data_IF_323505981463
#
_entry.id   IF_323505981463
#
_cell.length_a   1.000
_cell.length_b   1.000
_cell.length_c   1.000
_cell.angle_alpha   90.00
_cell.angle_beta   90.00
_cell.angle_gamma   90.00
#
_symmetry.space_group_name_H-M   'P 1'
#
loop_
_entity.id
_entity.type
_entity.pdbx_description
1 polymer ?
#
# COMPACT_ATOMS: atom_id res chain seq x y z
N UNK A 1 -9.10 -14.70 -0.70
CA UNK A 1 -7.42 -14.11 -1.10
C UNK A 1 -7.53 -14.93 -2.24
N UNK A 2 -6.68 -14.08 -3.63
CA UNK A 2 -6.40 -14.65 -4.98
C UNK A 2 -5.24 -15.23 -5.13
N UNK A 3 -5.17 -15.91 -6.00
CA UNK A 3 -3.91 -16.29 -6.27
C UNK A 3 -2.65 -15.98 -6.33
N UNK A 4 -2.57 -14.59 -6.77
CA UNK A 4 -1.36 -13.40 -7.01
C UNK A 4 -1.05 -13.66 -5.34
N UNK A 5 -2.26 -13.16 -4.24
CA UNK A 5 -1.63 -12.87 -3.19
C UNK A 5 -1.21 -14.15 -1.99
N UNK A 6 -2.28 -15.25 -2.67
CA UNK A 6 -1.43 -16.97 -2.06
C UNK A 6 0.14 -17.19 -2.67
N UNK A 7 0.44 -16.69 -3.64
CA UNK A 7 1.94 -16.82 -4.17
C UNK A 7 2.60 -15.93 -3.33
N UNK A 8 2.15 -14.57 -3.95
CA UNK A 8 3.39 -13.93 -2.83
C UNK A 8 3.68 -14.19 -1.67
N UNK A 9 2.51 -14.49 -0.67
CA UNK A 9 2.74 -15.04 0.77
C UNK A 9 3.32 -16.61 0.91
N UNK A 10 3.01 -17.24 -0.43
CA UNK A 10 3.82 -18.18 0.04
C UNK A 10 5.43 -17.96 0.01
N UNK A 11 6.28 -17.38 -1.20
CA UNK A 11 7.19 -16.84 -1.47
C UNK A 11 8.13 -15.87 -0.75
N UNK A 12 6.98 -14.99 -0.49
CA UNK A 12 7.33 -13.91 0.71
C UNK A 12 8.22 -12.77 -0.41
N UNK A 13 7.32 -12.90 -1.54
CA UNK A 13 8.33 -12.24 -2.99
C UNK A 13 6.80 -11.17 -3.64
N UNK A 14 7.18 -10.20 -4.31
CA UNK A 14 6.57 -9.75 -5.32
C UNK A 14 6.99 -10.05 -6.48
N UNK A 15 5.60 -10.73 -7.27
CA UNK A 15 6.39 -11.36 -8.84
C UNK A 15 5.68 -10.82 -9.99
N UNK A 16 6.34 -10.73 -11.05
CA UNK A 16 5.85 -10.19 -12.39
C UNK A 16 5.58 -12.02 -12.86
N UNK A 17 4.06 -12.26 -12.96
CA UNK A 17 3.51 -13.40 -13.12
C UNK A 17 3.41 -13.23 -15.11
N UNK A 18 4.62 -12.42 -15.64
CA UNK A 18 4.58 -12.79 -17.03
C UNK A 18 4.47 -14.04 -17.64
N UNK A 19 3.20 -14.10 -18.82
CA UNK A 19 3.44 -15.88 -19.14
C UNK A 19 2.54 -16.98 -18.46
N UNK A 20 2.09 -16.77 -17.42
CA UNK A 20 1.46 -17.14 -16.74
C UNK A 20 0.12 -16.87 -16.42
N UNK A 21 -0.23 -15.77 -16.64
CA UNK A 21 -1.67 -15.33 -16.39
C UNK A 21 -1.87 -14.14 -17.27
N UNK A 22 -3.35 -14.12 -18.16
CA UNK A 22 -3.30 -13.15 -18.95
C UNK A 22 -4.79 -12.23 -18.12
N UNK A 23 -4.51 -11.04 -18.52
CA UNK A 23 -5.64 -10.09 -17.61
C UNK A 23 -6.63 -9.66 -19.10
N UNK A 24 -8.03 -10.01 -18.79
CA UNK A 24 -9.08 -9.23 -19.51
C UNK A 24 -9.10 -8.30 -18.83
N UNK A 25 -10.65 -7.69 -19.71
CA UNK A 25 -11.43 -6.19 -19.03
C UNK A 25 -12.63 -6.74 -18.76
N UNK A 26 -13.43 -6.90 -17.70
CA UNK A 26 -14.59 -7.15 -17.72
C UNK A 26 -15.59 -6.08 -17.88
N UNK A 27 -16.14 -6.18 -18.95
CA UNK A 27 -16.59 -5.33 -19.72
C UNK A 27 -18.55 -4.69 -18.72
N UNK A 28 -18.80 -5.35 -17.87
CA UNK A 28 -20.30 -4.82 -17.03
C UNK A 28 -19.51 -4.30 -15.93
N UNK A 29 -18.15 -3.62 -15.21
CA UNK A 29 -17.53 -3.75 -14.59
C UNK A 29 -18.30 -2.02 -14.39
N UNK A 30 -18.53 -1.90 -12.88
CA UNK A 30 -19.05 -0.86 -12.57
C UNK A 30 -18.14 0.21 -11.74
N UNK A 31 -18.28 1.06 -11.37
CA UNK A 31 -17.68 1.91 -10.71
C UNK A 31 -18.24 2.26 -9.16
N UNK A 32 -20.00 2.14 -9.45
CA UNK A 32 -20.75 2.82 -8.68
C UNK A 32 -20.55 2.30 -7.55
N UNK A 33 -20.36 0.79 -6.86
CA UNK A 33 -19.99 0.04 -6.07
C UNK A 33 -19.26 0.37 -4.92
N UNK A 34 -17.84 0.66 -6.03
CA UNK A 34 -16.64 1.28 -5.22
C UNK A 34 -16.17 2.33 -4.49
N UNK A 35 -15.53 2.53 -3.59
CA UNK A 35 -14.95 3.86 -3.11
C UNK A 35 -14.84 4.86 -4.41
N UNK A 36 -13.92 3.84 -5.50
CA UNK A 36 -13.72 4.91 -6.09
C UNK A 36 -15.04 5.50 -7.36
N UNK A 37 -16.34 5.30 -7.00
CA UNK A 37 -17.56 6.27 -7.27
C UNK A 37 -17.43 7.36 -7.50
N UNK A 38 -17.08 7.99 -6.01
CA UNK A 38 -16.42 9.54 -5.77
C UNK A 38 -15.74 9.82 -6.59
N UNK A 39 -14.37 9.51 -7.03
CA UNK A 39 -13.02 9.83 -8.02
C UNK A 39 -13.35 9.90 -8.82
N UNK A 40 -14.69 9.37 -9.07
CA UNK A 40 -14.78 9.05 -10.98
C UNK A 40 -16.10 9.98 -11.55
N UNK A 41 -16.61 10.62 -10.23
CA UNK A 41 -18.17 11.08 -10.48
C UNK A 41 -17.49 12.86 -10.88
N UNK A 42 -15.78 13.23 -9.64
CA UNK A 42 -14.74 14.00 -9.89
C UNK A 42 -13.82 14.39 -10.69
N UNK A 43 -13.93 13.57 -11.59
CA UNK A 43 -13.19 13.74 -12.49
C UNK A 43 -13.38 13.36 -13.86
N UNK A 44 -12.87 14.34 -14.66
CA UNK A 44 -12.73 13.94 -16.39
C UNK A 44 -13.77 12.69 -16.86
N UNK A 45 -14.23 12.59 -17.68
CA UNK A 45 -14.33 11.08 -18.25
C UNK A 45 -13.71 10.40 -18.31
N UNK A 46 -12.33 10.69 -19.34
CA UNK A 46 -11.52 10.18 -20.04
C UNK A 46 -10.70 9.69 -18.28
N UNK A 47 -10.88 10.30 -17.41
CA UNK A 47 -10.07 9.71 -16.35
C UNK A 47 -10.87 8.79 -15.53
N UNK A 48 -11.66 8.87 -15.32
CA UNK A 48 -12.97 7.85 -14.58
C UNK A 48 -13.06 6.55 -15.88
N UNK A 49 -12.79 6.58 -17.04
CA UNK A 49 -12.79 5.32 -17.50
C UNK A 49 -11.35 4.73 -17.90
N UNK A 50 -10.29 5.24 -17.56
CA UNK A 50 -8.83 5.05 -17.45
C UNK A 50 -8.94 3.97 -16.15
N UNK A 51 -9.85 4.33 -14.84
CA UNK A 51 -10.03 4.04 -13.72
C UNK A 51 -10.64 2.71 -13.74
N UNK A 52 -11.96 3.12 -14.52
CA UNK A 52 -12.89 1.76 -14.59
C UNK A 52 -12.44 0.66 -15.53
N UNK A 53 -11.31 0.78 -16.62
CA UNK A 53 -10.84 -0.40 -17.16
C UNK A 53 -9.64 -0.89 -16.08
N UNK A 54 -9.12 -0.10 -15.14
CA UNK A 54 -7.49 -0.62 -14.55
C UNK A 54 -8.03 -1.28 -13.29
N UNK A 55 -9.54 -1.17 -13.12
CA UNK A 55 -10.29 -2.24 -11.91
C UNK A 55 -11.14 -3.38 -12.18
N UNK A 56 -11.65 -2.89 -13.25
CA UNK A 56 -12.28 -3.93 -14.15
C UNK A 56 -11.37 -4.76 -15.02
N UNK A 57 -10.02 -5.28 -14.22
CA UNK A 57 -9.14 -6.18 -14.87
C UNK A 57 -9.23 -7.54 -14.15
N UNK A 58 -9.66 -8.96 -14.92
CA UNK A 58 -9.51 -9.85 -14.54
C UNK A 58 -8.49 -10.81 -14.61
N UNK A 59 -7.87 -11.59 -13.61
CA UNK A 59 -6.94 -12.55 -14.26
C UNK A 59 -7.22 -13.69 -14.87
N UNK A 60 -6.50 -14.24 -15.68
CA UNK A 60 -6.98 -15.68 -16.16
C UNK A 60 -5.60 -15.99 -16.13
N UNK A 61 -5.84 -16.92 -15.44
CA UNK A 61 -4.67 -18.09 -14.87
C UNK A 61 -4.22 -19.26 -15.93
N UNK A 62 -3.22 -19.59 -16.60
CA UNK A 62 -2.76 -21.04 -16.74
C UNK A 62 -2.77 -21.90 -15.96
N UNK A 63 -3.38 -23.02 -16.63
CA UNK A 63 -3.46 -24.46 -15.54
C UNK A 63 -2.22 -24.79 -15.10
N UNK A 64 -1.45 -24.83 -15.73
CA UNK A 64 0.42 -25.08 -15.57
C UNK A 64 0.10 -24.28 -13.78
N UNK A 65 0.30 -23.22 -14.38
CA UNK A 65 0.78 -22.19 -12.93
C UNK A 65 -0.15 -22.80 -11.95
N UNK A 66 -1.30 -22.87 -11.80
CA UNK A 66 -2.05 -23.25 -11.20
C UNK A 66 -1.76 -24.00 -10.30
N UNK A 67 -2.12 -25.33 -10.95
CA UNK A 67 -1.27 -26.85 -10.28
C UNK A 67 0.04 -26.51 -9.68
N UNK A 68 0.90 -25.92 -10.03
CA UNK A 68 2.41 -25.42 -9.53
C UNK A 68 2.07 -24.96 -7.97
N UNK A 69 1.16 -23.82 -8.31
CA UNK A 69 1.15 -22.77 -6.63
C UNK A 69 0.20 -23.52 -6.00
N UNK A 70 -0.84 -24.78 -6.47
CA UNK A 70 -1.32 -25.56 -5.41
C UNK A 70 -0.92 -26.22 -4.31
N UNK A 71 0.87 -26.48 -4.91
CA UNK A 71 2.01 -27.12 -4.00
C UNK A 71 2.62 -26.39 -3.16
N UNK A 72 2.49 -25.04 -3.24
CA UNK A 72 3.33 -23.63 -2.26
C UNK A 72 2.06 -24.27 -0.87
N UNK A 73 3.08 -23.81 0.29
CA UNK A 73 2.85 -23.90 1.69
C UNK A 73 2.76 -23.09 1.98
N UNK A 74 1.32 -22.20 2.32
CA UNK A 74 1.43 -21.10 3.26
C UNK A 74 1.89 -21.01 4.35
N UNK A 75 2.50 -20.04 4.68
CA UNK A 75 3.02 -19.58 5.78
C UNK A 75 1.31 -19.47 6.92
N UNK A 76 1.48 -19.82 8.12
CA UNK A 76 0.33 -20.03 8.96
C UNK A 76 0.79 -18.18 9.41
N UNK A 77 -0.59 -18.15 9.38
CA UNK A 77 -1.32 -16.79 9.69
C UNK A 77 -1.65 -16.97 11.41
N UNK A 78 -1.26 -15.61 12.31
CA UNK A 78 -1.53 -15.90 13.64
C UNK A 78 -2.77 -15.68 13.79
N UNK A 79 -3.88 -16.35 15.02
CA UNK A 79 -4.96 -16.28 14.53
C UNK A 79 -5.54 -14.16 15.22
N UNK A 80 -6.94 -14.13 14.57
CA UNK A 80 -7.15 -12.77 15.21
C UNK A 80 -7.95 -12.72 15.87
N UNK A 81 -7.83 -11.58 17.16
CA UNK A 81 -8.71 -11.68 18.53
C UNK A 81 -9.72 -11.13 17.74
N UNK A 82 -10.94 -11.93 18.26
CA UNK A 82 -12.49 -11.59 17.25
C UNK A 82 -12.97 -10.58 18.07
N UNK A 83 -12.60 -9.52 19.23
CA UNK A 83 -12.61 -8.62 19.43
C UNK A 83 -12.58 -7.64 18.20
N UNK A 84 -11.47 -7.47 18.00
CA UNK A 84 -11.48 -6.83 16.78
C UNK A 84 -11.98 -7.15 15.09
N UNK A 85 -12.53 -8.06 14.77
CA UNK A 85 -12.97 -8.94 14.33
C UNK A 85 -13.78 -7.93 14.15
N UNK A 86 -14.90 -8.00 15.45
CA UNK A 86 -16.36 -7.70 15.53
C UNK A 86 -16.01 -6.25 15.54
N UNK A 87 -14.84 -5.34 15.99
CA UNK A 87 -15.07 -3.98 15.61
C UNK A 87 -15.01 -3.73 14.34
N UNK A 88 -14.39 -4.39 13.83
CA UNK A 88 -14.26 -4.40 12.14
C UNK A 88 -15.86 -4.69 11.06
N UNK A 89 -16.30 -5.61 11.67
CA UNK A 89 -17.54 -5.97 11.23
C UNK A 89 -18.56 -5.08 11.69
N UNK A 90 -18.54 -4.43 12.48
CA UNK A 90 -20.03 -3.94 13.27
C UNK A 90 -19.60 -2.07 13.25
N UNK A 91 -18.55 -1.83 14.01
CA UNK A 91 -18.03 -0.62 13.82
C UNK A 91 -17.84 0.33 12.54
N UNK A 92 -16.71 -0.56 11.82
CA UNK A 92 -16.64 -0.34 10.17
C UNK A 92 -17.06 0.07 9.24
N UNK A 93 -17.22 0.78 8.32
CA UNK A 93 -18.21 0.76 6.99
C UNK A 93 -17.24 0.40 5.82
N UNK A 94 -17.29 -1.18 5.82
CA UNK A 94 -16.17 -1.37 4.50
C UNK A 94 -17.29 -1.34 3.36
N UNK A 95 -18.49 -1.26 3.45
CA UNK A 95 -19.49 -1.62 1.85
C UNK A 95 -18.83 -0.18 1.20
N UNK A 96 -17.84 0.72 1.36
CA UNK A 96 -17.66 1.96 0.71
C UNK A 96 -16.44 1.46 -0.01
N UNK A 97 -16.07 0.56 0.35
CA UNK A 97 -14.60 0.31 -0.41
C UNK A 97 -14.71 -0.44 -1.53
N UNK A 98 -14.58 -1.87 -1.21
CA UNK A 98 -14.95 -2.62 -2.39
C UNK A 98 -16.28 -3.50 -2.19
N UNK A 99 -17.41 -3.43 -2.90
CA UNK A 99 -18.61 -4.26 -2.79
C UNK A 99 -18.72 -5.77 -3.22
N UNK A 100 -17.29 -6.26 -3.53
CA UNK A 100 -17.39 -7.82 -4.10
C UNK A 100 -16.69 -8.19 -3.01
N UNK A 101 -16.25 -7.51 -1.81
CA UNK A 101 -15.21 -8.19 -0.36
C UNK A 101 -13.82 -8.21 -0.53
N UNK A 102 -13.23 -7.42 -1.94
CA UNK A 102 -11.98 -7.41 -2.16
C UNK A 102 -11.14 -6.90 -1.07
N UNK A 103 -11.49 -5.98 0.16
CA UNK A 103 -10.97 -5.52 0.96
C UNK A 103 -10.84 -6.10 1.84
N UNK A 104 -11.13 -6.91 2.65
CA UNK A 104 -10.91 -7.92 3.25
C UNK A 104 -10.17 -8.80 3.17
N UNK A 105 -10.25 -9.17 1.79
CA UNK A 105 -8.53 -10.01 1.53
C UNK A 105 -7.34 -9.22 1.22
N UNK A 106 -7.71 -7.78 0.84
CA UNK A 106 -6.38 -7.10 1.11
C UNK A 106 -6.23 -6.93 2.41
N UNK A 107 -6.73 -6.50 3.46
CA UNK A 107 -6.15 -6.29 5.06
C UNK A 107 -5.40 -7.88 5.71
N UNK A 108 -6.55 -8.70 5.06
CA UNK A 108 -5.98 -10.11 5.33
C UNK A 108 -4.28 -10.65 4.85
N UNK A 109 -4.48 -10.66 3.37
CA UNK A 109 -3.50 -10.30 2.90
C UNK A 109 -2.10 -9.41 3.44
N UNK A 110 -2.22 -8.13 3.88
CA UNK A 110 -0.76 -7.89 4.47
C UNK A 110 -0.89 -8.00 5.76
N UNK A 111 -2.14 -8.47 6.37
CA UNK A 111 -1.49 -9.34 8.19
C UNK A 111 -0.88 -10.36 7.53
N UNK A 112 -1.54 -10.88 6.80
CA UNK A 112 -0.56 -12.22 7.03
C UNK A 112 0.81 -12.80 6.64
N UNK A 113 1.01 -11.54 5.31
CA UNK A 113 2.45 -11.33 4.60
C UNK A 113 3.27 -10.68 6.11
N UNK A 114 3.09 -9.76 6.36
CA UNK A 114 3.35 -9.02 8.02
C UNK A 114 3.86 -10.13 8.92
N UNK A 115 3.09 -10.98 9.14
CA UNK A 115 2.96 -11.96 10.58
C UNK A 115 4.13 -12.98 9.86
N UNK A 116 4.59 -13.50 8.64
CA UNK A 116 4.98 -14.31 8.01
C UNK A 116 6.60 -13.50 7.81
N UNK A 117 6.47 -12.28 7.79
CA UNK A 117 7.80 -12.09 7.01
C UNK A 117 8.30 -10.58 7.48
N UNK A 118 7.36 -10.10 8.42
CA UNK A 118 8.07 -9.22 9.29
C UNK A 118 7.96 -9.28 10.49
N UNK A 119 8.83 -10.16 10.74
CA UNK A 119 8.92 -10.65 12.53
C UNK A 119 9.48 -9.90 13.53
N UNK A 120 8.82 -9.62 14.90
CA UNK A 120 9.10 -8.68 15.87
C UNK A 120 7.82 -7.60 15.87
N UNK A 121 7.14 -7.57 14.47
CA UNK A 121 6.15 -6.45 14.82
C UNK A 121 4.58 -7.12 14.64
N UNK A 122 3.81 -6.02 15.13
CA UNK A 122 2.72 -6.48 14.62
C UNK A 122 1.67 -6.79 13.73
N UNK A 123 1.26 -7.64 13.35
CA UNK A 123 0.52 -7.83 12.02
C UNK A 123 -0.75 -6.88 12.12
N UNK A 124 -1.25 -6.83 13.51
CA UNK A 124 -2.53 -6.22 13.77
C UNK A 124 -2.60 -5.08 13.00
N UNK A 125 -1.69 -3.89 13.35
CA UNK A 125 -1.15 -2.73 12.41
C UNK A 125 -1.77 -2.89 10.86
N UNK A 126 -1.35 -3.86 9.74
CA UNK A 126 -1.50 -3.65 8.90
C UNK A 126 -3.27 -4.51 8.75
N UNK A 127 -3.68 -5.73 9.39
CA UNK A 127 -5.31 -5.80 9.73
C UNK A 127 -5.61 -4.35 9.51
N UNK A 128 -5.44 -2.98 10.51
CA UNK A 128 -5.95 -1.78 10.22
C UNK A 128 -5.87 -0.90 10.21
N UNK A 129 -4.87 -0.91 9.42
CA UNK A 129 -3.89 -0.15 8.71
C UNK A 129 -4.87 1.30 7.88
N UNK A 130 -6.57 0.55 7.08
CA UNK A 130 -6.84 0.73 6.33
C UNK A 130 -8.21 1.69 7.02
N UNK A 131 -8.36 1.45 8.55
CA UNK A 131 -9.62 2.07 9.02
C UNK A 131 -9.74 3.52 9.36
N UNK A 132 -8.73 4.08 9.48
CA UNK A 132 -8.56 5.27 9.61
C UNK A 132 -8.36 6.41 8.64
N UNK A 133 -8.28 5.78 6.96
CA UNK A 133 -8.55 6.63 5.83
C UNK A 133 -7.72 5.21 5.15
N UNK A 134 -8.18 5.78 3.73
CA UNK A 134 -7.80 4.74 2.28
C UNK A 134 -7.17 6.23 1.46
N UNK A 135 -6.37 5.35 1.12
CA UNK A 135 -5.56 6.65 -0.62
C UNK A 135 -6.71 7.53 -1.21
N UNK A 136 -8.02 7.78 -0.33
CA UNK A 136 -8.94 8.24 -0.60
C UNK A 136 -9.50 9.65 0.54
N UNK A 137 -10.73 9.95 0.79
CA UNK A 137 -11.25 10.74 1.75
C UNK A 137 -12.73 9.80 2.24
N UNK A 138 -12.35 8.41 2.14
CA UNK A 138 -13.22 7.52 2.35
C UNK A 138 -12.81 6.88 4.08
N UNK A 139 -13.37 7.02 5.22
CA UNK A 139 -12.79 6.29 6.12
C UNK A 139 -13.66 5.26 6.39
N UNK A 140 -13.06 4.11 6.83
CA UNK A 140 -14.15 2.63 7.34
C UNK A 140 -14.72 3.21 8.72
N UNK A 141 -13.96 3.62 9.25
CA UNK A 141 -13.52 4.19 10.77
C UNK A 141 -14.10 5.43 10.69
N UNK A 142 -15.44 5.80 12.13
CA UNK A 142 -15.40 7.44 12.56
C UNK A 142 -14.47 7.72 12.86
N UNK A 143 -14.32 9.36 13.47
CA UNK A 143 -12.98 9.89 14.20
C UNK A 143 -13.96 9.76 15.59
N UNK A 144 -15.10 9.23 16.12
CA UNK A 144 -15.30 9.21 17.14
C UNK A 144 -15.63 8.00 17.65
N UNK A 145 -14.37 6.98 17.50
CA UNK A 145 -14.68 5.79 17.36
C UNK A 145 -13.18 5.44 17.91
N UNK A 146 -11.96 6.41 17.75
CA UNK A 146 -10.40 6.21 17.93
C UNK A 146 -10.41 5.85 19.61
N UNK A 147 -11.11 6.04 20.56
CA UNK A 147 -11.16 5.47 22.15
C UNK A 147 -11.59 4.20 21.86
N UNK A 148 -12.60 3.48 21.14
CA UNK A 148 -12.97 1.87 21.23
C UNK A 148 -11.83 1.49 20.68
N UNK A 149 -11.02 1.60 19.16
CA UNK A 149 -9.84 1.44 18.84
C UNK A 149 -8.41 1.00 19.59
N UNK A 150 -8.14 2.33 20.49
CA UNK A 150 -7.02 2.25 21.33
C UNK A 150 -7.50 1.13 22.78
N UNK A 151 -8.84 0.70 22.77
CA UNK A 151 -8.94 0.07 23.89
C UNK A 151 -8.52 -1.73 23.36
N UNK A 152 -8.94 -2.02 22.18
CA UNK A 152 -8.51 -3.43 21.51
C UNK A 152 -7.31 -3.60 21.13
N UNK A 153 -5.93 -1.97 20.90
CA UNK A 153 -4.45 -2.18 20.73
C UNK A 153 -3.72 -1.60 21.82
N UNK A 154 -2.35 -2.00 21.46
CA UNK A 154 -1.53 -1.82 22.15
C UNK A 154 -1.76 -0.21 21.84
N UNK A 155 -0.15 0.66 22.71
CA UNK A 155 -0.05 1.99 22.18
C UNK A 155 0.49 2.06 20.78
N UNK A 156 2.20 0.82 20.92
CA UNK A 156 2.53 0.99 19.64
C UNK A 156 1.81 0.79 18.31
N UNK A 157 1.04 -0.18 18.27
CA UNK A 157 0.01 -0.95 17.24
C UNK A 157 -1.13 0.64 16.68
N UNK A 158 -1.44 1.19 17.83
CA UNK A 158 -2.16 2.46 17.58
C UNK A 158 -0.86 3.85 16.78
N UNK A 159 0.07 3.71 17.57
CA UNK A 159 0.41 5.06 16.94
C UNK A 159 0.57 4.55 15.28
N UNK A 160 1.00 3.38 14.83
CA UNK A 160 1.68 2.89 13.92
C UNK A 160 0.07 3.01 12.82
N UNK A 161 -0.83 2.28 13.03
CA UNK A 161 -2.33 2.24 12.62
C UNK A 161 -2.90 4.03 12.50
N UNK A 162 -2.81 4.87 13.26
CA UNK A 162 -2.71 6.20 13.13
C UNK A 162 -1.96 6.97 12.19
N UNK A 163 -0.49 6.45 12.04
CA UNK A 163 0.37 7.39 11.02
C UNK A 163 0.23 6.81 9.95
N UNK A 164 -0.25 5.25 9.72
CA UNK A 164 -0.01 4.80 8.28
C UNK A 164 -1.00 5.83 7.31
N UNK A 165 -2.43 5.93 7.30
CA UNK A 165 -2.42 6.77 6.22
C UNK A 165 -2.40 8.36 5.53
N UNK A 166 -1.48 8.88 6.84
CA UNK A 166 -0.65 10.16 6.52
C UNK A 166 0.71 9.43 5.41
N UNK A 167 1.52 8.49 6.35
CA UNK A 167 2.14 7.90 5.79
C UNK A 167 2.46 8.16 4.23
N UNK A 168 1.32 6.94 3.97
CA UNK A 168 0.82 6.62 2.65
C UNK A 168 0.51 7.59 1.37
N UNK A 169 -0.43 9.02 1.88
CA UNK A 169 -0.66 10.18 1.83
C UNK A 169 1.04 10.95 1.29
N UNK A 170 2.37 10.83 2.40
CA UNK A 170 3.26 11.66 2.21
C UNK A 170 3.73 10.82 0.53
N UNK A 171 3.67 9.44 0.83
CA UNK A 171 5.00 9.28 0.00
C UNK A 171 4.34 9.51 -1.51
N UNK A 172 3.18 9.04 -1.44
CA UNK A 172 2.14 9.39 -3.32
C UNK A 172 2.32 10.99 -3.21
N UNK A 173 2.13 12.05 -2.08
CA UNK A 173 1.63 12.95 -2.49
C UNK A 173 2.60 14.96 -2.50
N UNK A 174 3.81 13.62 -1.57
CA UNK A 174 4.95 14.83 -0.90
C UNK A 174 6.08 14.71 -1.67
N UNK A 175 7.04 15.51 -1.15
CA UNK A 175 8.30 14.97 -1.42
C UNK A 175 9.38 14.52 -0.38
N UNK A 176 9.02 13.54 0.35
CA UNK A 176 9.35 13.16 1.52
C UNK A 176 10.09 11.53 0.95
N UNK A 177 10.14 10.91 -0.01
CA UNK A 177 11.20 10.45 -0.56
C UNK A 177 12.13 10.66 -1.06
N UNK A 178 12.27 11.87 -1.97
CA UNK A 178 13.15 12.46 -2.34
C UNK A 178 14.44 13.31 -1.23
N UNK A 179 13.76 14.09 -0.24
CA UNK A 179 14.12 14.49 0.96
C UNK A 179 15.05 13.47 1.59
N UNK A 180 14.44 12.13 1.75
CA UNK A 180 15.04 11.17 2.48
C UNK A 180 16.12 10.91 1.48
N UNK A 181 16.26 11.06 0.39
CA UNK A 181 16.95 10.29 -0.65
C UNK A 181 18.38 11.64 -0.55
N UNK A 182 17.90 12.52 -0.70
CA UNK A 182 19.17 13.28 -0.56
C UNK A 182 19.87 13.34 0.88
N UNK A 183 19.81 12.85 1.80
CA UNK A 183 19.96 12.68 2.97
C UNK A 183 20.56 10.94 3.55
N UNK A 184 20.33 10.52 2.41
CA UNK A 184 21.04 8.95 2.39
C UNK A 184 22.34 8.79 3.26
N UNK A 185 23.09 9.47 3.20
CA UNK A 185 24.58 9.48 3.99
C UNK A 185 24.09 9.51 5.56
N UNK A 186 23.31 10.62 5.96
CA UNK A 186 22.64 10.83 7.24
C UNK A 186 21.75 10.22 8.23
N UNK A 187 21.24 9.03 7.18
CA UNK A 187 20.20 8.30 8.46
C UNK A 187 20.65 8.05 9.43
N UNK A 188 21.46 7.61 9.83
CA UNK A 188 21.52 7.61 10.97
C UNK A 188 21.57 8.64 12.49
N UNK A 189 21.19 9.90 11.83
CA UNK A 189 21.26 11.21 12.47
C UNK A 189 19.59 11.61 12.66
N UNK A 190 18.74 10.84 11.81
CA UNK A 190 17.69 11.45 11.63
C UNK A 190 16.85 10.88 12.99
N UNK A 191 16.43 11.87 13.91
CA UNK A 191 15.12 11.63 15.01
C UNK A 191 14.46 11.24 15.16
N UNK A 192 13.06 12.41 14.33
CA UNK A 192 12.19 12.20 14.33
C UNK A 192 11.03 12.56 12.98
N UNK A 193 10.21 12.28 12.46
CA UNK A 193 9.63 13.07 12.05
C UNK A 193 8.21 13.38 12.39
N UNK A 194 7.54 14.98 12.00
CA UNK A 194 6.73 15.20 12.52
C UNK A 194 5.52 15.59 11.34
N UNK A 195 4.44 15.27 11.47
CA UNK A 195 3.14 15.50 10.16
C UNK A 195 1.90 15.53 11.17
N UNK A 196 0.90 15.26 10.09
CA UNK A 196 -0.66 15.50 10.44
C UNK A 196 -1.18 13.95 10.24
N UNK A 197 -2.21 13.60 11.36
CA UNK A 197 -2.75 12.39 11.11
C UNK A 197 -4.09 12.80 9.92
N UNK A 198 -4.33 11.91 8.86
CA UNK A 198 -5.24 12.45 8.30
C UNK A 198 -6.81 12.63 8.56
N UNK A 199 -7.11 11.85 9.57
CA UNK A 199 -9.29 11.62 10.10
C UNK A 199 -8.98 12.78 10.72
N UNK A 200 -8.30 13.76 11.59
CA UNK A 200 -8.65 14.82 12.03
C UNK A 200 -7.31 15.67 12.13
N UNK A 201 -6.87 15.73 11.57
CA UNK A 201 -4.98 17.03 11.27
C UNK A 201 -4.34 16.91 12.62
N UNK A 202 -4.92 15.86 13.77
CA UNK A 202 -3.83 16.22 14.35
C UNK A 202 -2.52 15.88 14.42
N UNK A 203 -1.55 16.76 15.02
CA UNK A 203 -0.18 16.65 15.15
C UNK A 203 0.25 14.73 15.50
N UNK A 204 1.00 14.50 14.87
CA UNK A 204 1.75 12.85 14.91
C UNK A 204 3.10 13.11 14.76
N UNK A 205 3.88 12.53 16.15
CA UNK A 205 5.51 12.14 15.72
C UNK A 205 5.70 10.91 15.36
N UNK A 206 6.95 10.19 15.00
CA UNK A 206 7.46 9.29 14.92
C UNK A 206 9.07 9.66 14.99
N UNK A 207 9.52 8.80 16.45
CA UNK A 207 10.51 8.76 16.16
C UNK A 207 11.55 7.60 14.80
N UNK A 208 12.80 8.03 14.71
CA UNK A 208 13.63 7.19 14.01
C UNK A 208 13.32 5.87 13.82
N UNK A 209 13.23 5.12 14.98
CA UNK A 209 12.64 4.03 14.89
C UNK A 209 11.58 3.22 14.20
N UNK A 210 10.48 3.92 14.67
CA UNK A 210 9.10 3.83 14.48
C UNK A 210 8.81 4.41 13.06
N UNK A 211 9.65 5.50 12.82
CA UNK A 211 9.26 5.84 11.18
C UNK A 211 9.80 4.85 10.01
N UNK A 212 11.20 4.21 10.56
CA UNK A 212 11.61 3.27 9.96
C UNK A 212 10.43 2.06 9.94
N UNK A 213 10.12 1.38 11.24
CA UNK A 213 8.76 0.27 11.37
C UNK A 213 7.43 0.79 10.34
N UNK A 214 7.25 1.90 10.32
CA UNK A 214 6.36 2.51 9.50
C UNK A 214 6.69 2.55 8.15
N UNK A 215 7.26 2.53 7.51
CA UNK A 215 7.76 2.93 6.38
C UNK A 215 7.83 0.98 5.46
N UNK A 216 8.39 -0.04 6.55
CA UNK A 216 8.44 -1.28 6.29
C UNK A 216 6.89 -2.07 6.29
N UNK A 217 5.91 -0.92 7.00
CA UNK A 217 4.69 -1.36 6.99
C UNK A 217 4.28 -1.07 4.98
N UNK A 218 4.39 0.07 5.02
CA UNK A 218 4.02 0.71 3.71
C UNK A 218 4.15 0.00 2.78
N UNK A 219 5.46 -0.24 2.41
CA UNK A 219 6.22 -1.25 1.31
C UNK A 219 5.43 -2.73 1.42
N UNK A 220 5.44 -3.54 2.17
CA UNK A 220 4.63 -4.56 2.38
C UNK A 220 2.92 -4.59 1.65
N UNK A 221 2.26 -3.13 2.35
CA UNK A 221 0.90 -3.02 1.93
C UNK A 221 0.92 -2.75 0.64
N UNK A 222 2.25 -1.86 -0.35
CA UNK A 222 2.25 -1.65 -1.72
C UNK A 222 2.31 -2.90 -2.54
N UNK A 223 2.76 -3.78 -1.75
CA UNK A 223 2.82 -5.35 -2.66
C UNK A 223 1.32 -5.66 -3.50
N UNK A 224 0.28 -5.67 -2.29
CA UNK A 224 -0.65 -5.72 -2.96
C UNK A 224 -1.57 -4.92 -4.32
N UNK A 225 -0.65 -3.44 -4.26
CA UNK A 225 -0.44 -2.95 -5.96
C UNK A 225 -0.18 -3.03 -6.91
N UNK A 226 0.93 -4.39 -6.55
CA UNK A 226 1.65 -4.31 -8.21
C UNK A 226 0.38 -5.09 -9.10
N UNK A 227 0.74 -4.71 -10.29
CA UNK A 227 0.10 -5.63 -11.22
C UNK A 227 0.65 -6.84 -11.13
N UNK A 228 -0.29 -7.58 -11.64
CA UNK A 228 -0.42 -9.24 -11.49
C UNK A 228 0.63 -9.48 -12.71
N UNK A 229 1.22 -9.03 -13.62
CA UNK A 229 2.22 -9.05 -14.89
C UNK A 229 2.49 -7.99 -15.17
N UNK A 230 3.22 -8.36 -16.33
CA UNK A 230 3.80 -7.15 -17.54
C UNK A 230 4.52 -5.91 -16.64
N UNK A 231 5.41 -5.96 -15.51
CA UNK A 231 6.00 -5.20 -15.20
C UNK A 231 6.61 -4.07 -15.18
N UNK A 232 7.26 -5.02 -17.05
CA UNK A 232 7.96 -3.54 -17.41
C UNK A 232 6.50 -2.72 -17.98
N UNK A 233 5.76 -3.10 -18.53
CA UNK A 233 4.88 -2.25 -19.16
C UNK A 233 3.76 -1.15 -18.71
N UNK A 234 4.06 -1.93 -17.11
CA UNK A 234 2.71 -1.00 -16.29
C UNK A 234 3.76 -0.38 -15.27
N UNK A 235 5.32 -0.41 -15.44
CA UNK A 235 6.20 0.44 -13.93
C UNK A 235 5.87 1.51 -14.24
N UNK A 236 4.86 2.95 -15.29
CA UNK A 236 4.35 3.63 -14.89
C UNK A 236 3.27 4.20 -14.49
N UNK A 237 2.67 3.11 -13.26
CA UNK A 237 1.95 3.23 -12.62
C UNK A 237 2.22 3.86 -11.35
N UNK A 238 1.63 4.57 -10.32
CA UNK A 238 1.96 5.05 -9.17
C UNK A 238 2.69 5.04 -8.24
N UNK A 239 1.50 3.59 -8.06
CA UNK A 239 1.70 2.88 -6.25
C UNK A 239 3.34 1.65 -6.96
N UNK A 240 3.52 1.35 -8.19
CA UNK A 240 4.75 0.58 -8.50
C UNK A 240 5.66 1.41 -8.30
N UNK A 241 5.66 2.67 -8.87
CA UNK A 241 6.77 3.64 -8.31
C UNK A 241 7.09 4.10 -6.72
N UNK A 242 5.72 4.26 -6.32
CA UNK A 242 6.67 4.32 -4.82
C UNK A 242 6.95 3.10 -4.40
N UNK A 243 6.13 1.96 -4.51
CA UNK A 243 6.87 0.67 -3.81
C UNK A 243 8.76 0.47 -4.21
N UNK A 244 8.73 0.57 -5.82
CA UNK A 244 10.45 0.76 -6.35
C UNK A 244 11.00 1.58 -5.44
N UNK A 245 10.96 3.14 -5.44
CA UNK A 245 11.65 4.21 -4.71
C UNK A 245 11.49 3.58 -3.79
N UNK A 246 10.86 3.59 -2.77
CA UNK A 246 10.80 2.99 -1.30
C UNK A 246 11.50 2.09 -0.80
N UNK A 247 11.38 0.49 -1.74
CA UNK A 247 12.36 -0.48 -1.28
C UNK A 247 13.80 -0.55 -1.61
N UNK A 248 14.15 0.54 -2.51
CA UNK A 248 15.42 0.99 -2.87
C UNK A 248 15.76 1.94 -1.76
N UNK A 249 15.01 2.94 -1.29
CA UNK A 249 15.49 4.19 -0.37
C UNK A 249 16.26 3.42 0.94
N UNK A 250 15.03 1.98 1.28
CA UNK A 250 15.35 1.44 2.56
C UNK A 250 16.33 0.09 2.20
N UNK A 251 16.44 -0.14 1.28
CA UNK A 251 17.78 -1.05 0.99
C UNK A 251 18.86 -0.15 0.92
N UNK A 252 19.37 1.23 0.49
CA UNK A 252 20.37 1.79 0.47
C UNK A 252 20.39 2.34 1.86
N UNK A 253 19.29 2.69 2.64
CA UNK A 253 19.55 2.70 4.34
C UNK A 253 19.60 1.96 5.01
N UNK A 254 19.89 0.52 4.43
CA UNK A 254 20.22 -0.69 5.50
C UNK A 254 18.54 -0.36 6.46
N UNK A 255 17.97 -0.26 5.92
CA UNK A 255 16.07 -0.39 6.54
C UNK A 255 15.08 -1.06 6.53
N UNK A 256 15.82 -1.70 5.34
CA UNK A 256 14.64 -2.81 4.98
C UNK A 256 14.48 -3.97 5.59
N UNK A 257 13.70 -4.10 6.85
CA UNK A 257 13.58 -4.83 7.73
C UNK A 257 12.74 -6.10 7.81
N UNK A 258 11.88 -5.75 6.48
CA UNK A 258 10.69 -6.65 6.40
C UNK A 258 10.88 -7.66 5.04
N UNK A 259 11.03 -8.88 5.00
CA UNK A 259 11.44 -9.27 3.66
C UNK A 259 10.45 -9.03 2.68
N UNK A 260 10.56 -8.49 1.85
CA UNK A 260 10.35 -7.88 0.60
C UNK A 260 10.84 -8.24 -0.76
N UNK A 261 11.04 -9.55 -1.12
CA UNK A 261 11.67 -9.60 -2.74
C UNK A 261 11.18 -9.30 -3.87
N UNK A 262 11.86 -8.79 -4.32
CA UNK A 262 11.17 -9.10 -6.04
C UNK A 262 11.81 -9.96 -6.82
N UNK A 263 10.69 -10.95 -6.88
CA UNK A 263 10.90 -12.58 -7.97
C UNK A 263 11.23 -12.05 -9.19
N UNK A 264 12.45 -12.78 -10.02
CA UNK A 264 12.63 -12.85 -11.18
C UNK A 264 11.21 -13.05 -11.66
N UNK A 265 10.72 -12.83 -12.66
CA UNK A 265 9.78 -13.13 -14.10
C UNK A 265 9.97 -14.90 -13.82
N UNK A 266 9.02 -15.56 -14.11
CA UNK A 266 9.28 -17.39 -14.44
C UNK A 266 10.47 -17.52 -15.39
N UNK A 267 11.37 -16.58 -16.01
CA UNK A 267 11.84 -16.19 -17.10
C UNK A 267 13.62 -15.36 -17.23
N UNK A 268 13.77 -14.41 -16.10
CA UNK A 268 14.78 -13.54 -16.45
C UNK A 268 15.29 -12.73 -15.06
N UNK A 269 16.72 -12.10 -14.67
CA UNK A 269 17.12 -11.70 -13.62
C UNK A 269 17.60 -10.30 -14.03
N UNK A 270 18.09 -9.59 -13.52
CA UNK A 270 17.12 -8.35 -12.00
C UNK A 270 16.81 -7.05 -12.35
N UNK A 271 15.20 -7.47 -12.06
CA UNK A 271 14.09 -6.70 -12.74
C UNK A 271 14.50 -5.08 -12.79
N UNK A 272 14.25 -4.77 -10.98
CA UNK A 272 14.40 -3.64 -10.02
C UNK A 272 15.20 -2.60 -11.06
N UNK A 273 16.39 -2.58 -11.04
CA UNK A 273 16.93 -1.48 -11.26
C UNK A 273 16.96 -0.79 -13.00
N UNK A 274 16.12 -2.33 -13.88
CA UNK A 274 15.35 -1.66 -14.97
C UNK A 274 14.32 -1.07 -14.86
N UNK A 275 14.04 -1.50 -14.20
CA UNK A 275 12.14 -1.15 -13.99
C UNK A 275 12.50 0.31 -13.34
N UNK A 276 13.03 0.91 -12.32
CA UNK A 276 13.27 1.94 -12.05
C UNK A 276 13.66 3.30 -12.83
N UNK A 277 14.43 2.82 -13.82
CA UNK A 277 15.31 3.90 -14.90
C UNK A 277 14.25 3.50 -15.72
N UNK A 278 13.31 2.56 -16.36
CA UNK A 278 12.34 2.82 -17.06
C UNK A 278 11.19 3.48 -16.34
N UNK A 279 11.14 3.79 -15.52
CA UNK A 279 9.80 4.52 -14.77
C UNK A 279 10.22 5.77 -14.58
N UNK A 280 11.80 5.82 -14.32
CA UNK A 280 11.82 7.64 -13.94
C UNK A 280 12.03 8.40 -15.32
N UNK A 281 13.14 7.46 -16.57
CA UNK A 281 12.86 8.39 -18.04
C UNK A 281 11.45 8.07 -19.09
N UNK A 282 10.09 7.39 -18.12
CA UNK A 282 9.37 7.26 -19.51
C UNK A 282 8.55 8.59 -19.17
N UNK A 283 7.90 9.45 -20.48
CA UNK A 283 7.19 10.58 -20.22
C UNK A 283 5.82 10.47 -19.79
N UNK A 284 5.25 9.41 -20.02
CA UNK A 284 3.68 8.58 -19.07
C UNK A 284 4.17 8.41 -17.71
N UNK A 285 5.37 7.57 -17.18
CA UNK A 285 5.04 7.52 -16.17
C UNK A 285 5.72 9.05 -15.47
N UNK A 286 6.46 10.25 -15.53
CA UNK A 286 5.89 11.32 -14.90
C UNK A 286 4.89 12.11 -14.77
N UNK A 287 4.18 11.84 -16.18
CA UNK A 287 2.46 12.00 -16.29
C UNK A 287 1.70 11.77 -15.16
N UNK A 288 1.54 10.67 -14.93
CA UNK A 288 1.17 9.41 -13.91
C UNK A 288 1.27 9.93 -12.71
N UNK A 289 2.63 10.08 -12.43
CA UNK A 289 2.98 10.65 -11.16
C UNK A 289 2.69 11.53 -10.42
N UNK A 290 2.81 12.96 -11.42
CA UNK A 290 2.43 13.96 -11.32
C UNK A 290 0.69 14.27 -10.97
N UNK A 291 -0.31 13.51 -11.90
CA UNK A 291 -1.56 13.12 -11.64
C UNK A 291 -1.76 12.63 -10.36
N UNK A 292 -1.19 11.84 -9.55
CA UNK A 292 -1.23 11.10 -8.24
C UNK A 292 -0.92 11.95 -6.92
N UNK A 293 0.41 12.74 -7.17
CA UNK A 293 0.71 13.78 -6.32
C UNK A 293 -0.56 14.61 -6.51
N UNK A 294 -0.99 15.62 -7.48
CA UNK A 294 -2.40 16.67 -7.64
C UNK A 294 -3.26 15.85 -6.65
N UNK A 295 -3.85 14.96 -7.39
CA UNK A 295 -4.99 14.24 -6.69
C UNK A 295 -5.17 13.83 -5.10
N UNK A 296 -3.76 13.33 -4.42
CA UNK A 296 -3.31 13.10 -3.03
C UNK A 296 -3.89 14.92 -2.29
N UNK A 297 -3.19 15.81 -2.78
CA UNK A 297 -3.16 16.92 -2.65
C UNK A 297 -4.26 17.31 -2.92
N UNK A 298 -5.41 17.52 -3.51
CA UNK A 298 -7.04 17.20 -3.49
C UNK A 298 -7.70 17.17 -2.40
N UNK A 299 -7.64 15.47 -2.57
CA UNK A 299 -8.17 14.79 -1.34
C UNK A 299 -7.84 15.50 -0.03
N UNK A 300 -6.26 15.73 0.32
CA UNK A 300 -6.43 16.17 1.47
C UNK A 300 -6.69 17.52 1.79
N UNK A 301 -7.21 18.91 0.81
CA UNK A 301 -7.00 20.00 0.62
C UNK A 301 -8.90 19.78 0.87
N UNK A 302 -9.62 18.67 0.57
CA UNK A 302 -10.83 19.15 0.94
C UNK A 302 -11.27 18.71 1.92
N UNK A 303 -10.28 17.86 3.01
CA UNK A 303 -10.93 17.84 4.21
C UNK A 303 -10.22 18.36 5.44
N UNK A 304 -8.97 19.51 4.83
CA UNK A 304 -7.70 20.32 5.74
C UNK A 304 -7.00 19.35 6.21
N UNK A 305 -6.50 18.01 5.81
CA UNK A 305 -5.74 17.34 5.76
C UNK A 305 -4.37 18.28 5.51
N UNK A 306 -3.60 18.50 6.11
CA UNK A 306 -2.13 19.34 5.63
C UNK A 306 -0.85 17.98 5.26
N UNK A 307 0.11 18.12 4.27
CA UNK A 307 0.72 17.16 3.76
C UNK A 307 2.03 17.93 3.95
N UNK A 308 2.18 19.05 5.10
CA UNK A 308 3.43 19.14 5.33
C UNK A 308 4.65 17.88 6.35
N UNK A 309 5.28 18.56 6.57
CA UNK A 309 6.11 17.28 7.26
C UNK A 309 7.52 17.88 7.83
N UNK A 310 8.16 17.48 8.82
CA UNK A 310 9.38 18.36 9.13
C UNK A 310 10.17 16.82 9.63
N UNK A 311 11.75 16.40 9.21
CA UNK A 311 12.39 15.78 9.19
C UNK A 311 13.36 16.24 10.41
N UNK A 312 13.05 15.65 11.70
CA UNK A 312 14.35 16.39 12.67
C UNK A 312 15.37 15.48 12.41
N UNK A 313 16.58 16.34 12.39
CA UNK A 313 18.35 15.41 12.31
C UNK A 313 19.10 15.90 13.32
N UNK A 314 19.83 15.11 14.19
CA UNK A 314 20.72 15.21 15.00
C UNK A 314 21.92 16.23 14.13
N UNK A 315 22.32 17.41 15.28
CA UNK A 315 23.66 18.25 14.50
C UNK A 315 24.93 17.47 14.66
#
# INVERSE_FOLDING_TARGET
MDTRRTVALARGQAIDHQGAVVESVDPDFSLEPTIFAIVAKQSPFFIAEMLRRQLARVPHWADAALSAFRSETVPAAPPIDTRITDFMLNECNFKMEHADGSFMDHVAFCHDYCAAYYKGHSPRVLLLHSILGVGTNIFPMEVGKLSQLSALVNETEMRHIEAFPSVLRLLVGSRLLADLRERLGDMDKLKQVSFRRVIDNKPLELDADDFWVQLNYQVIHLIDFLPVAEWAARVSEPLFQVFLELRTLLGAANQLQAKVDIGATCVAPPVEAQLLSSAASSPMGIIKRSQAKTSVRKFSAQIGHSLDYTLHWKD
#
